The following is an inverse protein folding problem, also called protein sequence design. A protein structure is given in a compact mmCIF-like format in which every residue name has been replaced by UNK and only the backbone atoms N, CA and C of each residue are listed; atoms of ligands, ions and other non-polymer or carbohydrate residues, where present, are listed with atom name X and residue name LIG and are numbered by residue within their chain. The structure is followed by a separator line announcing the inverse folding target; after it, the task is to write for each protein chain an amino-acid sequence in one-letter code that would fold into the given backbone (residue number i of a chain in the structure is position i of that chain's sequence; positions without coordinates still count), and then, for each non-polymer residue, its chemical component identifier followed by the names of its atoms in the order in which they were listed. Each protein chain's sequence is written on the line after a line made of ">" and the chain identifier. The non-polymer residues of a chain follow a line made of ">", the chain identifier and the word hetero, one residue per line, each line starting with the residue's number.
data_IF_532883053867
#
_entry.id   IF_532883053867
#
_cell.length_a   1.000
_cell.length_b   1.000
_cell.length_c   1.000
_cell.angle_alpha   90.00
_cell.angle_beta   90.00
_cell.angle_gamma   90.00
#
_symmetry.space_group_name_H-M   'P 1'
#
loop_
_entity.id
_entity.type
_entity.pdbx_description
1 polymer ?
#
# COMPACT_ATOMS: atom_id res chain seq x y z
N UNK A 1 -22.41 -3.70 3.67
CA UNK A 1 -21.16 -4.16 2.66
C UNK A 1 -20.25 -4.91 3.45
N UNK A 2 -19.33 -4.00 4.11
CA UNK A 2 -18.11 -4.87 4.94
C UNK A 2 -19.07 -5.99 6.42
N UNK A 3 -20.03 -5.32 6.98
CA UNK A 3 -20.63 -6.22 7.55
C UNK A 3 -20.93 -7.36 7.27
N UNK A 4 -21.68 -7.43 6.13
CA UNK A 4 -22.31 -8.40 5.11
C UNK A 4 -21.45 -9.33 4.59
N UNK A 5 -20.17 -8.47 3.75
CA UNK A 5 -19.32 -9.48 2.78
C UNK A 5 -18.02 -10.39 4.09
N UNK A 6 -17.73 -9.37 4.64
CA UNK A 6 -16.61 -9.94 5.43
C UNK A 6 -15.29 -9.97 4.85
N UNK A 7 -14.76 -9.22 3.65
CA UNK A 7 -13.56 -9.04 3.05
C UNK A 7 -13.23 -7.88 2.22
N UNK A 8 -12.21 -7.76 1.66
CA UNK A 8 -11.99 -6.35 1.50
C UNK A 8 -10.44 -6.68 0.73
N UNK A 9 -9.97 -5.82 0.36
CA UNK A 9 -8.79 -5.42 -0.01
C UNK A 9 -8.33 -4.30 -0.16
N UNK A 10 -7.26 -4.47 0.57
CA UNK A 10 -6.62 -2.59 0.68
C UNK A 10 -5.04 -2.52 -0.24
N UNK A 11 -5.44 -1.25 -0.89
CA UNK A 11 -4.41 -1.28 -1.81
C UNK A 11 -3.73 0.58 -1.05
N UNK A 12 -2.30 -0.10 -1.34
CA UNK A 12 -1.37 1.43 -1.35
C UNK A 12 -1.02 2.02 -2.69
N UNK A 13 -1.80 3.18 -2.82
CA UNK A 13 -1.71 3.83 -4.02
C UNK A 13 -0.28 5.00 -4.06
N UNK A 14 -0.26 5.10 -5.27
CA UNK A 14 1.17 5.85 -5.97
C UNK A 14 0.83 7.43 -6.26
N UNK A 15 1.68 8.03 -6.26
CA UNK A 15 1.18 9.67 -6.53
C UNK A 15 0.35 9.68 -8.45
N UNK A 16 0.80 8.42 -9.25
CA UNK A 16 0.04 8.74 -10.04
C UNK A 16 -1.75 7.83 -9.93
N UNK A 17 -1.93 7.50 -9.18
CA UNK A 17 -3.19 7.08 -8.40
C UNK A 17 -3.88 8.37 -7.20
N UNK A 18 -2.89 9.75 -6.91
CA UNK A 18 -3.71 10.43 -6.13
C UNK A 18 -4.75 10.98 -6.74
N UNK A 19 -5.30 11.22 -7.78
CA UNK A 19 -6.58 11.78 -8.59
C UNK A 19 -7.44 10.47 -8.14
N UNK A 20 -7.43 9.19 -8.86
CA UNK A 20 -8.20 8.21 -8.30
C UNK A 20 -8.64 7.86 -7.01
N UNK A 21 -7.47 8.08 -6.30
CA UNK A 21 -7.76 8.29 -4.75
C UNK A 21 -8.62 9.17 -3.90
N UNK A 22 -8.31 10.08 -4.12
CA UNK A 22 -9.24 11.51 -3.59
C UNK A 22 -11.04 10.76 -4.29
N UNK A 23 -10.83 10.83 -5.73
CA UNK A 23 -12.13 10.52 -6.68
C UNK A 23 -12.76 9.39 -5.84
N UNK A 24 -12.18 8.25 -5.24
CA UNK A 24 -12.66 7.52 -5.00
C UNK A 24 -13.15 7.60 -2.79
N UNK A 25 -12.44 8.57 -2.42
CA UNK A 25 -12.51 9.14 -0.91
C UNK A 25 -13.88 10.23 -0.76
N UNK A 26 -14.19 10.87 -1.98
CA UNK A 26 -15.22 11.75 -2.14
C UNK A 26 -16.64 11.70 -2.80
N UNK A 27 -16.59 10.33 -3.68
CA UNK A 27 -18.10 10.21 -4.31
C UNK A 27 -18.20 8.74 -3.43
N UNK A 28 -20.01 8.37 -3.47
CA UNK A 28 -19.95 6.88 -3.12
C UNK A 28 -20.15 6.52 -4.06
N UNK A 29 -19.81 5.00 -3.56
CA UNK A 29 -19.91 3.58 -4.80
C UNK A 29 -22.10 3.18 -5.04
N UNK A 30 -22.29 4.03 -4.29
CA UNK A 30 -23.80 3.85 -4.40
C UNK A 30 -24.53 4.93 -5.69
N UNK A 31 -23.63 5.65 -6.01
CA UNK A 31 -24.21 6.63 -7.04
C UNK A 31 -23.40 6.47 -8.12
N UNK A 32 -22.14 5.90 -8.34
CA UNK A 32 -21.13 6.12 -9.10
C UNK A 32 -20.25 4.99 -9.66
N UNK A 33 -20.06 4.14 -10.81
CA UNK A 33 -19.06 3.11 -10.82
C UNK A 33 -17.63 3.70 -10.95
N UNK A 34 -16.56 3.73 -9.78
CA UNK A 34 -15.44 4.52 -9.75
C UNK A 34 -14.89 3.65 -10.47
N UNK A 35 -15.13 2.24 -10.80
CA UNK A 35 -13.69 1.79 -11.93
C UNK A 35 -14.07 2.21 -12.90
N UNK A 36 -15.42 2.17 -13.70
CA UNK A 36 -15.57 2.95 -14.76
C UNK A 36 -14.94 3.98 -15.58
N UNK A 37 -15.58 4.80 -14.00
CA UNK A 37 -14.90 6.32 -14.00
C UNK A 37 -13.69 6.96 -14.36
N UNK A 38 -12.83 5.72 -13.28
CA UNK A 38 -11.47 6.00 -13.36
C UNK A 38 -10.76 5.04 -14.23
N UNK A 39 -11.20 4.29 -15.15
CA UNK A 39 -10.75 3.45 -16.15
C UNK A 39 -10.01 2.39 -15.20
N UNK A 40 -10.16 1.86 -13.82
CA UNK A 40 -9.55 1.14 -12.65
C UNK A 40 -9.49 -0.39 -13.76
N UNK A 41 -8.60 -1.25 -13.45
CA UNK A 41 -8.78 -2.38 -14.15
C UNK A 41 -8.57 -3.34 -12.63
N UNK A 42 -10.09 -3.76 -12.69
CA UNK A 42 -10.17 -4.97 -12.17
C UNK A 42 -9.72 -6.27 -12.13
N UNK A 43 -8.84 -6.78 -11.01
CA UNK A 43 -8.02 -8.07 -11.07
C UNK A 43 -8.29 -8.89 -10.12
N UNK A 44 -8.58 -10.62 -10.50
CA UNK A 44 -9.15 -11.32 -9.83
C UNK A 44 -7.89 -11.77 -8.10
N UNK A 45 -8.70 -11.60 -7.26
CA UNK A 45 -8.05 -11.68 -5.77
C UNK A 45 -7.83 -13.27 -5.83
N UNK A 46 -6.89 -13.16 -5.32
CA UNK A 46 -7.01 -14.96 -5.05
C UNK A 46 -7.59 -15.77 -3.50
N UNK A 47 -7.70 -14.80 -2.91
CA UNK A 47 -7.98 -15.48 -1.31
C UNK A 47 -9.44 -14.57 -1.22
N UNK A 48 -9.81 -13.73 -1.52
CA UNK A 48 -10.81 -13.12 -1.25
C UNK A 48 -11.99 -12.76 -2.46
N UNK A 49 -13.57 -12.30 -2.37
CA UNK A 49 -14.00 -11.97 -3.96
C UNK A 49 -13.92 -10.30 -4.11
N UNK A 50 -13.66 -9.53 -3.22
CA UNK A 50 -13.56 -7.95 -3.78
C UNK A 50 -12.29 -7.98 -4.94
N UNK A 51 -12.39 -7.33 -5.83
CA UNK A 51 -11.11 -7.39 -6.97
C UNK A 51 -10.01 -6.67 -6.29
N UNK A 52 -9.17 -6.52 -7.21
CA UNK A 52 -7.46 -6.27 -6.89
C UNK A 52 -7.69 -4.58 -7.48
N UNK A 53 -7.05 -3.82 -7.50
CA UNK A 53 -6.62 -2.60 -9.01
C UNK A 53 -5.28 -2.86 -9.11
N UNK A 54 -5.24 -2.94 -10.38
CA UNK A 54 -4.01 -3.43 -11.25
C UNK A 54 -3.66 -2.43 -11.48
N UNK A 55 -3.41 -1.06 -11.37
CA UNK A 55 -2.54 -0.17 -11.22
C UNK A 55 -1.96 -0.04 -9.80
N UNK A 56 -2.47 -0.36 -8.63
CA UNK A 56 -2.05 -0.14 -7.04
C UNK A 56 -0.56 -1.48 -7.27
N UNK A 57 0.57 -1.03 -6.77
CA UNK A 57 1.41 -1.67 -6.80
C UNK A 57 1.21 -2.77 -5.25
N UNK A 58 0.80 -2.58 -4.30
CA UNK A 58 0.22 -3.30 -4.01
C UNK A 58 -0.88 -3.86 -2.96
N UNK A 59 -1.21 -4.87 -3.30
CA UNK A 59 -2.83 -5.46 -2.85
C UNK A 59 -2.88 -6.02 -1.95
N UNK A 60 -3.88 -6.06 -0.59
CA UNK A 60 -3.69 -6.70 0.80
C UNK A 60 -4.86 -7.13 0.37
N UNK A 61 -5.09 -8.55 0.28
CA UNK A 61 -6.74 -8.94 0.77
C UNK A 61 -6.57 -9.81 2.21
N UNK A 62 -7.68 -8.87 2.59
CA UNK A 62 -8.20 -9.03 4.27
C UNK A 62 -9.65 -9.59 4.40
N UNK A 63 -9.73 -10.73 5.41
CA UNK A 63 -10.69 -10.99 6.11
C UNK A 63 -11.59 -10.50 7.19
N UNK A 64 -12.41 -10.22 7.47
CA UNK A 64 -12.49 -9.25 8.78
C UNK A 64 -13.04 -10.74 9.83
N UNK A 65 -12.12 -10.36 10.91
CA UNK A 65 -12.44 -11.15 11.89
C UNK A 65 -13.30 -10.43 13.53
N UNK A 66 -13.38 -9.14 12.95
CA UNK A 66 -14.37 -8.64 14.49
C UNK A 66 -14.60 -7.12 13.36
N UNK A 67 -15.84 -6.65 13.87
CA UNK A 67 -16.30 -5.43 13.95
C UNK A 67 -16.86 -4.83 15.55
N UNK A 68 -15.64 -3.55 15.48
CA UNK A 68 -15.74 -2.90 16.86
C UNK A 68 -16.54 -1.34 16.68
N UNK A 69 -17.57 -1.16 17.03
CA UNK A 69 -18.62 0.29 16.79
C UNK A 69 -17.60 1.32 17.90
N UNK A 70 -17.51 2.47 17.19
CA UNK A 70 -16.68 3.37 18.19
C UNK A 70 -17.52 4.87 17.98
N UNK A 71 -19.12 4.24 17.52
CA UNK A 71 -20.02 5.44 18.04
C UNK A 71 -19.85 6.32 16.32
N UNK A 72 -18.49 7.34 16.06
CA UNK A 72 -18.50 8.07 14.85
C UNK A 72 -18.34 6.72 13.75
N UNK A 73 -17.82 5.80 13.58
CA UNK A 73 -16.80 5.07 12.63
C UNK A 73 -16.61 3.63 13.24
N UNK A 74 -16.60 2.33 12.30
CA UNK A 74 -16.31 1.41 12.98
C UNK A 74 -14.79 1.08 12.63
N UNK A 75 -14.17 -0.08 13.54
CA UNK A 75 -12.84 -0.78 13.28
C UNK A 75 -13.11 -1.66 13.04
N UNK A 76 -12.43 -2.67 11.76
CA UNK A 76 -12.05 -3.58 11.70
C UNK A 76 -11.13 -4.64 11.30
N UNK A 77 -11.31 -5.17 12.39
CA UNK A 77 -9.82 -6.21 12.61
C UNK A 77 -10.27 -7.14 11.78
N UNK A 78 -8.91 -7.92 10.94
CA UNK A 78 -8.87 -8.49 9.87
C UNK A 78 -7.88 -9.28 9.84
N UNK A 79 -7.60 -10.73 9.05
CA UNK A 79 -6.75 -11.44 8.69
C UNK A 79 -6.38 -10.81 7.02
N UNK A 80 -5.24 -10.86 7.15
CA UNK A 80 -4.18 -10.64 5.90
C UNK A 80 -4.07 -12.56 5.16
N UNK A 81 -4.74 -12.20 4.22
CA UNK A 81 -4.66 -13.92 3.59
C UNK A 81 -3.86 -13.87 2.45
N UNK A 82 -4.24 -12.41 1.77
CA UNK A 82 -2.95 -12.74 0.76
C UNK A 82 -2.18 -11.42 0.94
N UNK A 83 -0.82 -11.12 0.22
CA UNK A 83 -0.33 -10.09 -0.36
C UNK A 83 0.42 -10.23 -2.21
N UNK A 84 0.34 -9.16 -2.78
CA UNK A 84 0.09 -9.22 -3.87
C UNK A 84 1.08 -8.09 -4.25
N UNK A 85 2.15 -7.70 -4.82
CA UNK A 85 2.89 -6.93 -5.22
C UNK A 85 3.73 -6.64 -6.70
N UNK A 86 3.48 -5.57 -7.33
CA UNK A 86 4.03 -5.24 -8.34
C UNK A 86 5.66 -6.32 -8.75
N UNK A 87 5.91 -6.69 -9.97
CA UNK A 87 6.81 -7.21 -10.02
C UNK A 87 8.36 -6.71 -10.13
N UNK A 88 7.69 -5.43 -10.97
CA UNK A 88 8.89 -4.47 -11.37
C UNK A 88 9.84 -3.56 -10.32
N UNK A 89 8.55 -3.94 -9.11
CA UNK A 89 9.77 -3.79 -7.49
C UNK A 89 9.98 -4.39 -6.08
N UNK A 90 10.34 -5.82 -6.98
CA UNK A 90 11.14 -6.52 -6.98
C UNK A 90 12.49 -6.61 -7.02
N UNK A 91 13.44 -7.15 -6.28
CA UNK A 91 14.51 -7.17 -6.42
C UNK A 91 14.88 -8.64 -6.59
N UNK A 92 16.40 -9.11 -7.38
CA UNK A 92 16.70 -10.08 -7.37
C UNK A 92 16.47 -11.37 -6.24
N UNK A 93 16.55 -10.81 -5.03
CA UNK A 93 16.50 -11.63 -4.10
C UNK A 93 15.04 -11.63 -3.29
N UNK A 94 14.09 -11.21 -3.92
CA UNK A 94 12.45 -11.05 -4.15
C UNK A 94 12.38 -9.90 -2.28
N UNK A 95 13.08 -9.16 -2.28
CA UNK A 95 12.92 -8.25 -1.28
C UNK A 95 12.13 -6.59 -2.44
N UNK A 96 11.01 -6.81 -1.62
CA UNK A 96 9.95 -5.60 -2.29
C UNK A 96 10.54 -4.20 -1.82
N UNK A 97 10.26 -3.57 -2.73
CA UNK A 97 10.94 -1.91 -2.98
C UNK A 97 10.04 -0.82 -3.10
N UNK A 98 9.17 -0.52 -1.78
CA UNK A 98 7.77 0.28 -2.13
C UNK A 98 8.11 1.53 -2.18
N UNK A 99 9.36 2.29 -2.00
CA UNK A 99 9.67 3.70 -1.71
C UNK A 99 10.19 4.07 -3.60
N UNK A 100 10.36 2.53 -4.25
CA UNK A 100 10.27 2.86 -5.78
C UNK A 100 9.46 3.48 -6.15
N UNK A 101 8.03 2.28 -5.46
CA UNK A 101 6.97 2.86 -6.69
C UNK A 101 6.31 4.37 -6.27
N UNK A 102 6.78 5.09 -5.16
CA UNK A 102 6.68 6.21 -5.56
C UNK A 102 5.29 6.48 -4.23
N UNK A 103 4.73 5.71 -3.29
CA UNK A 103 3.27 5.60 -2.56
C UNK A 103 3.60 7.48 -2.29
N UNK A 104 2.16 7.48 -1.86
CA UNK A 104 1.53 8.85 -1.65
C UNK A 104 1.60 8.72 -0.20
N UNK A 105 1.10 10.18 0.76
CA UNK A 105 0.56 10.52 2.32
C UNK A 105 0.06 11.58 1.97
N UNK A 106 -1.67 11.29 3.07
CA UNK A 106 -2.17 12.24 3.21
C UNK A 106 -1.81 12.95 4.54
N UNK A 107 -2.19 14.31 4.32
CA UNK A 107 -1.66 14.84 5.68
C UNK A 107 -2.58 16.70 5.81
N UNK A 108 -3.99 16.17 6.43
CA UNK A 108 -4.26 17.45 6.50
C UNK A 108 -5.23 17.92 4.85
N UNK A 109 -5.88 16.96 4.58
CA UNK A 109 -6.67 17.70 3.61
C UNK A 109 -6.22 17.61 2.29
N UNK A 110 -4.08 17.28 2.18
CA UNK A 110 -3.64 17.51 1.27
C UNK A 110 -3.13 16.48 0.53
N UNK A 111 -2.22 16.25 -0.31
CA UNK A 111 -2.05 14.69 -0.74
C UNK A 111 -0.30 15.25 -1.09
N UNK A 112 0.17 14.68 -0.74
CA UNK A 112 2.18 14.38 -0.60
C UNK A 112 2.67 13.16 -1.10
N UNK A 113 3.53 13.01 -2.14
CA UNK A 113 4.97 12.26 -2.63
C UNK A 113 5.62 11.66 -1.55
N UNK A 114 6.36 10.53 -1.09
CA UNK A 114 7.53 10.43 -0.24
C UNK A 114 8.60 11.41 -1.22
N UNK A 115 9.67 11.72 -0.18
CA UNK A 115 10.29 12.26 -0.52
C UNK A 115 11.88 11.60 0.01
N UNK A 116 12.60 11.81 -0.20
CA UNK A 116 14.21 11.32 0.00
C UNK A 116 14.58 9.94 1.17
N UNK A 117 14.76 9.22 1.19
CA UNK A 117 15.16 8.06 1.79
C UNK A 117 16.19 8.91 3.24
N UNK A 118 15.54 8.83 4.58
CA UNK A 118 16.55 9.66 5.39
C UNK A 118 17.34 8.57 6.30
N UNK A 119 17.52 7.49 6.30
CA UNK A 119 18.43 6.27 6.78
C UNK A 119 17.59 4.58 6.78
N UNK A 120 18.20 4.02 6.73
CA UNK A 120 17.83 2.75 7.08
C UNK A 120 17.33 1.71 8.50
N UNK A 121 16.22 0.98 8.74
CA UNK A 121 15.92 0.79 9.96
C UNK A 121 17.60 0.51 10.62
N UNK A 122 17.48 0.79 12.39
CA UNK A 122 18.76 1.01 13.08
C UNK A 122 20.01 1.50 12.68
N UNK A 123 19.90 2.62 11.63
CA UNK A 123 20.56 2.98 11.44
C UNK A 123 21.88 4.32 12.42
N UNK A 124 20.59 4.29 13.67
CA UNK A 124 20.95 5.05 14.29
C UNK A 124 22.35 4.67 15.79
N UNK A 125 22.14 3.21 15.71
CA UNK A 125 22.55 1.97 16.83
C UNK A 125 24.01 1.46 15.90
N UNK A 126 24.03 1.51 14.14
CA UNK A 126 24.93 0.75 13.83
C UNK A 126 26.26 1.17 13.93
N UNK A 127 27.07 -0.06 14.53
CA UNK A 127 28.71 0.63 14.72
C UNK A 127 28.72 0.97 13.51
N UNK A 128 29.88 2.23 13.09
CA UNK A 128 30.63 2.62 11.98
C UNK A 128 31.87 1.07 11.99
N UNK A 129 31.60 0.43 10.54
CA UNK A 129 32.53 -0.36 10.06
C UNK A 129 33.93 0.81 10.02
N UNK A 130 35.00 0.11 10.73
CA UNK A 130 36.27 0.60 10.33
C UNK A 130 36.62 0.54 9.19
N UNK A 131 36.72 1.50 8.21
CA UNK A 131 37.82 2.09 7.23
C UNK A 131 38.84 0.46 7.16
N UNK A 132 39.08 -0.25 6.49
CA UNK A 132 40.30 -1.34 5.95
C UNK A 132 41.17 0.22 5.48
N UNK A 133 41.99 0.55 6.33
CA UNK A 133 43.06 1.20 5.46
C UNK A 133 44.26 -0.02 5.00
N UNK A 134 43.82 0.29 3.61
CA UNK A 134 44.55 -0.22 2.28
C UNK A 134 46.65 0.50 2.40
N UNK A 135 46.99 -1.03 4.01
CA UNK A 135 48.17 -0.36 3.69
C UNK A 135 49.21 -1.04 2.19
N UNK A 136 49.35 -0.11 1.32
CA UNK A 136 50.13 -0.28 0.07
C UNK A 136 51.45 -0.15 0.53
N UNK A 137 51.86 -1.69 0.62
CA UNK A 137 53.07 -2.21 0.94
C UNK A 137 53.88 -1.71 -0.30
N UNK A 138 54.69 -0.93 -0.30
CA UNK A 138 56.19 -0.77 -0.84
C UNK A 138 56.12 -0.86 -2.12
#
# INVERSE_FOLDING_TARGET
>A
MLEETGEFVINLPTRELAYATDFCGVKSGREADKFGELHLTRQKASKVRPPLIGESPVNIECRVTDCIALGSHHMFLAEVAAVHVAEEYLDQSGAFHLEQAGPMVYSHGTYFGLGDALGTFGYSVRKKQKKKENIRKQ
#
